data_IF_346100177638
#
_entry.id   IF_346100177638
#
_cell.length_a   1.000
_cell.length_b   1.000
_cell.length_c   1.000
_cell.angle_alpha   90.00
_cell.angle_beta   90.00
_cell.angle_gamma   90.00
#
_symmetry.space_group_name_H-M   'P 1'
#
loop_
_entity.id
_entity.type
_entity.pdbx_description
1 polymer ?
#
# COMPACT_ATOMS: atom_id res chain seq x y z
N UNK A 1 -17.61 -14.58 -0.66
CA UNK A 1 -18.18 -13.98 1.17
C UNK A 1 -17.19 -14.69 1.95
N UNK A 2 -16.11 -15.55 2.06
CA UNK A 2 -15.53 -15.35 3.86
C UNK A 2 -14.08 -14.68 3.34
N UNK A 3 -13.90 -14.57 1.62
CA UNK A 3 -12.28 -13.86 2.12
C UNK A 3 -12.90 -12.58 2.09
N UNK A 4 -14.03 -11.89 1.14
CA UNK A 4 -14.29 -10.59 1.35
C UNK A 4 -14.68 -10.28 2.80
N UNK A 5 -15.08 -11.27 3.81
CA UNK A 5 -15.10 -10.57 5.48
C UNK A 5 -13.75 -10.68 6.05
N UNK A 6 -12.69 -11.08 5.71
CA UNK A 6 -11.24 -11.23 5.95
C UNK A 6 -10.45 -9.96 5.65
N UNK A 7 -10.75 -9.63 3.83
CA UNK A 7 -10.13 -8.52 3.40
C UNK A 7 -10.73 -7.24 4.44
N UNK A 8 -12.06 -7.13 4.22
CA UNK A 8 -12.12 -5.63 5.17
C UNK A 8 -11.63 -5.63 6.50
N UNK A 9 -10.51 -6.78 7.03
CA UNK A 9 -9.71 -6.19 8.12
C UNK A 9 -8.26 -5.63 7.72
N UNK A 10 -8.42 -5.85 6.73
CA UNK A 10 -6.58 -5.30 6.32
C UNK A 10 -6.69 -3.28 6.35
N UNK A 11 -5.21 -3.27 7.40
CA UNK A 11 -4.40 -2.50 6.89
C UNK A 11 -3.34 -3.03 6.73
N UNK A 12 -2.73 -3.11 4.97
CA UNK A 12 -1.70 -3.56 4.80
C UNK A 12 -0.17 -3.27 5.74
N UNK A 13 -0.06 -4.46 6.45
CA UNK A 13 1.28 -4.37 6.62
C UNK A 13 2.09 -4.77 6.16
N UNK A 14 1.46 -5.91 5.03
CA UNK A 14 2.20 -7.18 4.63
C UNK A 14 1.93 -6.84 2.50
N UNK A 15 2.27 -5.92 2.40
CA UNK A 15 2.88 -5.65 1.12
C UNK A 15 3.56 -6.10 0.78
N UNK A 16 3.96 -7.48 -0.42
CA UNK A 16 5.78 -7.74 -0.32
C UNK A 16 5.69 -7.25 -2.23
N UNK A 17 7.19 -6.83 -2.39
CA UNK A 17 7.55 -6.48 -3.55
C UNK A 17 7.97 -7.43 -4.53
N UNK A 18 7.12 -7.86 -5.52
CA UNK A 18 7.31 -8.82 -6.30
C UNK A 18 8.64 -8.58 -7.24
N UNK A 19 8.75 -7.42 -7.74
CA UNK A 19 10.90 -6.73 -8.16
C UNK A 19 11.51 -7.64 -7.56
N UNK A 20 11.48 -7.27 -5.86
CA UNK A 20 12.42 -7.85 -4.70
C UNK A 20 12.95 -8.73 -4.60
N UNK A 21 11.68 -9.63 -4.73
CA UNK A 21 11.59 -10.60 -3.62
C UNK A 21 12.02 -11.47 -5.05
N UNK A 22 11.40 -11.61 -6.57
CA UNK A 22 12.17 -11.67 -7.61
C UNK A 22 14.02 -12.14 -7.89
N UNK A 23 14.25 -10.98 -7.97
CA UNK A 23 15.77 -10.93 -7.57
C UNK A 23 16.18 -11.58 -6.12
N UNK A 24 15.64 -11.16 -4.67
CA UNK A 24 16.23 -12.18 -3.86
C UNK A 24 15.16 -12.24 -3.21
N UNK A 25 14.91 -13.63 -2.34
CA UNK A 25 15.90 -14.49 -2.16
C UNK A 25 15.70 -15.29 -4.01
N UNK A 26 14.75 -14.87 -4.53
CA UNK A 26 14.27 -15.68 -5.76
C UNK A 26 13.60 -16.56 -5.73
N UNK A 27 13.09 -16.86 -6.85
CA UNK A 27 11.59 -17.91 -6.58
C UNK A 27 11.98 -19.20 -6.83
N UNK A 28 13.38 -19.67 -6.62
CA UNK A 28 13.44 -20.93 -6.31
C UNK A 28 13.78 -21.56 -4.97
N UNK A 29 14.30 -20.58 -4.19
CA UNK A 29 13.83 -20.51 -2.62
C UNK A 29 12.04 -20.51 -2.20
N UNK A 30 11.85 -19.18 -2.73
CA UNK A 30 10.26 -19.38 -2.28
C UNK A 30 9.22 -20.23 -2.87
N UNK A 31 9.67 -21.18 -3.89
CA UNK A 31 8.77 -22.32 -3.88
C UNK A 31 9.51 -23.71 -2.59
N UNK A 32 11.04 -23.66 -2.32
CA UNK A 32 10.61 -24.78 -0.82
C UNK A 32 9.97 -24.61 0.32
N UNK A 33 9.69 -23.03 0.05
CA UNK A 33 8.32 -22.97 1.35
C UNK A 33 7.21 -22.87 1.04
N UNK A 34 6.67 -23.32 -0.60
CA UNK A 34 5.34 -23.38 -1.19
C UNK A 34 4.44 -21.85 -0.87
N UNK A 35 5.39 -20.64 -0.96
CA UNK A 35 4.81 -19.26 -0.61
C UNK A 35 5.49 -18.77 0.55
N UNK A 36 5.34 -17.32 0.55
CA UNK A 36 5.20 -16.63 1.08
C UNK A 36 4.83 -16.67 2.72
N UNK A 37 4.14 -16.93 3.08
CA UNK A 37 3.12 -17.49 4.15
C UNK A 37 4.14 -18.15 5.15
N UNK A 38 4.55 -19.26 4.41
CA UNK A 38 5.42 -20.38 4.84
C UNK A 38 7.09 -19.88 5.25
N UNK A 39 7.62 -19.25 4.30
CA UNK A 39 8.68 -18.43 3.95
C UNK A 39 8.85 -17.37 4.92
N UNK A 40 8.18 -16.24 5.46
CA UNK A 40 8.11 -15.06 6.57
C UNK A 40 7.62 -15.69 7.69
N UNK A 41 6.73 -17.24 8.17
CA UNK A 41 6.08 -17.37 9.03
C UNK A 41 4.54 -16.52 9.69
N UNK A 42 3.99 -15.82 8.33
CA UNK A 42 2.92 -15.47 8.41
C UNK A 42 1.40 -15.72 8.01
N UNK A 43 1.07 -15.81 8.44
CA UNK A 43 -1.01 -16.60 8.68
C UNK A 43 -1.92 -15.47 8.70
N UNK A 44 -1.61 -13.96 8.11
CA UNK A 44 -2.55 -13.08 8.30
C UNK A 44 -2.63 -12.89 6.42
N UNK A 45 -3.35 -11.75 5.95
CA UNK A 45 -2.96 -11.62 4.45
C UNK A 45 -2.57 -11.21 4.02
N UNK A 46 -1.62 -11.24 2.47
CA UNK A 46 -0.77 -10.74 1.99
C UNK A 46 -0.77 -10.54 0.55
N UNK A 47 -0.43 -9.21 0.50
CA UNK A 47 -0.81 -8.56 -1.31
C UNK A 47 0.69 -8.49 -2.30
N UNK A 48 0.59 -8.77 -3.17
CA UNK A 48 1.91 -8.77 -3.67
C UNK A 48 2.05 -7.39 -4.79
N UNK A 49 2.38 -6.52 -5.35
CA UNK A 49 2.83 -5.67 -5.95
C UNK A 49 2.88 -6.29 -7.22
N UNK A 50 2.87 -6.09 -8.79
CA UNK A 50 3.02 -6.20 -10.13
C UNK A 50 4.67 -6.40 -10.18
N UNK A 51 5.56 -5.14 -9.42
CA UNK A 51 6.73 -4.87 -10.15
C UNK A 51 6.16 -3.36 -11.12
N UNK A 52 5.45 -2.68 -11.28
CA UNK A 52 5.23 -1.67 -12.17
C UNK A 52 5.84 -0.46 -11.78
N UNK A 53 5.97 -0.19 -10.03
CA UNK A 53 6.23 1.15 -9.76
C UNK A 53 7.99 0.79 -9.97
N UNK A 54 8.56 -0.26 -10.00
CA UNK A 54 9.73 -0.28 -9.94
C UNK A 54 10.27 0.31 -11.69
N UNK A 55 9.37 -0.05 -12.59
CA UNK A 55 9.35 0.29 -13.21
C UNK A 55 8.90 2.45 -13.88
N UNK A 56 8.72 2.63 -12.88
CA UNK A 56 8.95 4.24 -13.09
C UNK A 56 9.77 4.25 -11.94
N UNK A 57 10.26 3.83 -11.04
CA UNK A 57 10.86 4.67 -9.83
C UNK A 57 12.73 4.00 -10.36
N UNK A 58 12.94 3.07 -11.63
CA UNK A 58 14.37 2.84 -11.54
C UNK A 58 14.82 2.78 -12.87
N UNK A 59 15.61 2.70 -13.28
CA UNK A 59 16.41 3.05 -14.80
C UNK A 59 15.94 2.14 -15.29
N UNK A 60 15.00 1.76 -16.27
CA UNK A 60 14.86 1.36 -17.22
C UNK A 60 14.33 1.12 -18.61
N UNK A 61 13.87 0.35 -19.79
CA UNK A 61 13.32 0.72 -21.11
C UNK A 61 12.28 -0.01 -21.05
N UNK A 62 10.96 1.12 -21.08
CA UNK A 62 9.64 0.56 -21.39
C UNK A 62 9.04 0.53 -22.73
N UNK A 63 8.87 -0.72 -23.56
CA UNK A 63 7.44 -0.85 -24.69
C UNK A 63 6.61 -1.18 -24.08
N UNK A 64 5.81 -1.18 -25.20
CA UNK A 64 4.20 -1.90 -25.38
C UNK A 64 3.77 -3.34 -24.68
N UNK A 65 5.11 -3.99 -24.82
CA UNK A 65 4.74 -5.20 -24.24
C UNK A 65 5.66 -5.89 -22.97
N UNK A 66 6.14 -4.71 -22.38
CA UNK A 66 6.48 -4.72 -20.61
C UNK A 66 7.77 -4.13 -20.24
N UNK A 67 8.37 -4.15 -19.73
CA UNK A 67 9.58 -3.33 -18.93
C UNK A 67 10.92 -4.22 -19.16
N UNK A 68 12.00 -3.94 -19.75
CA UNK A 68 13.54 -4.47 -19.38
C UNK A 68 13.86 -3.65 -18.40
N UNK A 69 14.43 -4.27 -17.18
CA UNK A 69 15.22 -3.87 -15.92
C UNK A 69 16.75 -4.69 -15.84
N UNK A 70 17.32 -3.66 -15.46
CA UNK A 70 18.60 -4.03 -14.87
C UNK A 70 18.61 -4.63 -13.11
N UNK A 71 19.09 -5.68 -13.22
CA UNK A 71 19.01 -6.49 -11.95
C UNK A 71 19.94 -5.60 -10.98
N UNK A 72 19.20 -4.89 -9.84
CA UNK A 72 20.22 -4.28 -8.86
C UNK A 72 21.75 -4.60 -8.17
N UNK A 73 21.42 -6.34 -8.34
CA UNK A 73 22.84 -6.64 -7.36
C UNK A 73 23.76 -7.33 -8.82
N UNK A 74 23.65 -7.74 -9.67
CA UNK A 74 24.70 -8.18 -10.78
C UNK A 74 25.08 -7.51 -11.85
N UNK A 75 23.57 -6.48 -12.13
CA UNK A 75 23.62 -5.57 -13.45
C UNK A 75 23.03 -6.97 -14.76
N UNK A 76 22.65 -8.18 -14.56
CA UNK A 76 21.84 -8.66 -15.56
C UNK A 76 21.22 -7.80 -15.95
N UNK A 77 20.29 -7.95 -17.27
CA UNK A 77 18.76 -7.67 -17.82
C UNK A 77 18.16 -8.80 -17.72
N UNK A 78 16.83 -8.27 -17.53
CA UNK A 78 15.79 -9.38 -17.65
C UNK A 78 14.56 -8.23 -17.72
N UNK A 79 13.21 -8.94 -18.80
CA UNK A 79 12.42 -8.47 -19.64
C UNK A 79 10.72 -8.93 -18.68
N UNK A 80 10.32 -7.86 -17.82
CA UNK A 80 9.07 -8.38 -17.12
C UNK A 80 7.62 -7.84 -18.05
N UNK A 81 7.26 -9.03 -18.35
CA UNK A 81 5.59 -8.47 -19.18
C UNK A 81 4.68 -9.25 -18.10
N UNK A 82 3.36 -8.64 -18.90
CA UNK A 82 2.50 -9.38 -17.75
C UNK A 82 2.45 -11.00 -17.50
N UNK A 83 3.17 -11.45 -17.87
CA UNK A 83 3.29 -13.27 -17.91
C UNK A 83 4.17 -13.33 -16.60
N UNK A 84 5.34 -13.12 -17.20
CA UNK A 84 6.14 -13.12 -15.88
C UNK A 84 5.86 -12.24 -14.36
N UNK A 85 5.29 -11.42 -14.84
CA UNK A 85 4.58 -10.85 -13.61
C UNK A 85 3.58 -11.76 -12.30
N UNK A 86 2.81 -12.09 -13.79
CA UNK A 86 1.97 -13.39 -12.54
C UNK A 86 2.23 -14.55 -12.44
N UNK A 87 3.44 -14.98 -12.59
CA UNK A 87 4.40 -16.18 -12.79
C UNK A 87 5.18 -16.06 -11.00
N UNK A 88 5.40 -14.68 -11.26
CA UNK A 88 6.15 -14.38 -10.07
C UNK A 88 5.38 -14.86 -8.59
N UNK A 89 4.11 -13.48 -9.29
CA UNK A 89 2.94 -13.63 -8.09
C UNK A 89 2.59 -14.98 -7.36
N UNK A 90 2.03 -15.89 -8.68
CA UNK A 90 1.54 -17.34 -8.17
C UNK A 90 2.46 -17.97 -7.89
N UNK A 91 3.86 -18.13 -7.83
CA UNK A 91 4.92 -18.76 -6.68
C UNK A 91 5.17 -17.96 -5.13
N UNK A 92 4.63 -16.79 -5.33
CA UNK A 92 4.89 -16.08 -3.88
C UNK A 92 3.63 -16.24 -3.21
N UNK A 93 2.31 -16.98 -4.19
CA UNK A 93 1.76 -17.61 -3.12
C UNK A 93 1.13 -16.36 -2.44
N UNK A 94 0.61 -14.93 -2.71
CA UNK A 94 -0.11 -14.14 -1.42
C UNK A 94 -1.61 -14.34 -2.17
N UNK A 95 -2.27 -13.49 -0.88
CA UNK A 95 -3.83 -13.60 -1.23
C UNK A 95 -4.34 -12.64 -2.19
N UNK A 96 -3.35 -12.10 -2.17
CA UNK A 96 -3.85 -10.66 -2.88
C UNK A 96 -2.77 -10.69 -4.33
N UNK A 97 -3.03 -10.88 -5.75
CA UNK A 97 -1.72 -10.33 -6.63
C UNK A 97 -2.59 -9.28 -7.08
N UNK A 98 -1.76 -7.92 -8.40
CA UNK A 98 -1.65 -6.73 -8.45
C UNK A 98 -1.39 -7.24 -9.95
N UNK A 99 -2.73 -6.63 -11.11
CA UNK A 99 -1.85 -6.66 -12.56
C UNK A 99 -0.87 -5.93 -12.82
N UNK A 100 0.02 -6.19 -13.82
CA UNK A 100 1.38 -5.36 -13.80
C UNK A 100 0.65 -3.94 -14.72
N UNK A 101 1.53 -2.86 -14.43
CA UNK A 101 0.54 -1.20 -14.96
C UNK A 101 1.55 -0.15 -15.70
N UNK A 102 0.76 0.48 -16.25
CA UNK A 102 1.71 1.20 -16.80
C UNK A 102 1.93 2.27 -16.10
N UNK A 103 2.62 3.10 -15.18
CA UNK A 103 2.32 4.29 -14.19
C UNK A 103 3.39 5.36 -14.74
N UNK A 104 2.57 6.42 -15.27
CA UNK A 104 3.70 7.68 -15.39
C UNK A 104 2.80 9.03 -14.65
N UNK A 105 3.77 9.60 -14.64
CA UNK A 105 3.90 10.84 -13.60
C UNK A 105 2.29 11.71 -14.36
N UNK A 106 1.67 12.19 -12.62
CA UNK A 106 0.45 13.02 -12.91
C UNK A 106 0.44 14.01 -13.61
N UNK A 107 1.69 15.07 -13.92
CA UNK A 107 1.58 15.51 -14.67
C UNK A 107 1.70 15.65 -16.30
N UNK A 108 2.40 14.24 -16.87
CA UNK A 108 1.86 14.36 -18.07
C UNK A 108 0.95 14.41 -18.74
N UNK A 109 1.07 15.34 -20.05
CA UNK A 109 0.14 15.08 -20.69
C UNK A 109 -1.07 14.05 -20.84
N UNK A 110 -2.40 14.67 -21.65
CA UNK A 110 -3.38 13.85 -22.03
C UNK A 110 -3.08 12.68 -22.74
N UNK A 111 -2.09 12.84 -24.32
CA UNK A 111 -1.40 11.72 -25.20
C UNK A 111 -0.72 10.25 -23.84
N UNK A 112 0.39 10.94 -23.21
CA UNK A 112 0.82 10.16 -22.26
C UNK A 112 -0.03 9.49 -21.45
N UNK A 113 -1.16 9.84 -20.50
CA UNK A 113 -1.95 9.32 -19.95
C UNK A 113 -2.81 8.36 -20.55
N UNK A 114 -3.05 8.36 -21.89
CA UNK A 114 -3.86 7.93 -22.43
C UNK A 114 -3.11 6.59 -22.99
N UNK A 115 -2.26 6.81 -23.32
CA UNK A 115 -1.20 5.70 -23.55
C UNK A 115 -0.89 4.51 -22.55
N UNK A 116 -0.71 5.18 -21.37
CA UNK A 116 -0.36 4.46 -19.95
C UNK A 116 -1.56 3.84 -19.74
N UNK A 117 -2.98 4.26 -19.93
CA UNK A 117 -4.69 3.76 -19.88
C UNK A 117 -4.69 2.16 -20.61
N UNK A 118 -4.29 2.34 -22.10
CA UNK A 118 -3.78 1.64 -23.07
C UNK A 118 -3.01 0.86 -23.05
N UNK A 119 -2.08 0.99 -22.53
CA UNK A 119 -1.11 -0.50 -22.32
C UNK A 119 -1.37 -1.07 -21.00
N UNK A 120 -1.68 -0.57 -19.83
CA UNK A 120 -2.28 -1.22 -18.98
C UNK A 120 -3.66 -1.99 -18.91
N UNK A 121 -4.45 -1.37 -20.08
CA UNK A 121 -5.80 -2.54 -20.00
C UNK A 121 -5.10 -3.82 -21.08
N UNK A 122 -4.19 -3.57 -22.24
CA UNK A 122 -3.71 -4.80 -22.61
C UNK A 122 -2.99 -5.99 -21.65
N UNK A 123 -2.22 -5.33 -20.76
CA UNK A 123 -1.60 -6.05 -19.45
C UNK A 123 -2.46 -6.61 -18.92
N UNK A 124 -3.60 -5.82 -18.30
CA UNK A 124 -4.66 -6.41 -17.89
C UNK A 124 -5.20 -7.72 -18.40
N UNK A 125 -6.03 -7.52 -19.34
CA UNK A 125 -6.44 -8.60 -20.24
C UNK A 125 -5.57 -9.80 -20.66
N UNK A 126 -3.85 -9.22 -20.27
CA UNK A 126 -3.15 -10.83 -20.53
C UNK A 126 -2.98 -11.22 -19.33
N UNK A 127 -2.75 -10.26 -18.08
CA UNK A 127 -2.75 -11.11 -16.27
C UNK A 127 -4.02 -11.98 -16.01
N UNK A 128 -5.06 -11.13 -16.64
CA UNK A 128 -6.37 -12.18 -16.86
C UNK A 128 -7.06 -13.24 -17.06
N UNK A 129 -6.47 -13.54 -18.26
CA UNK A 129 -6.83 -14.47 -19.22
C UNK A 129 -5.23 -15.58 -18.68
N UNK A 130 -4.40 -15.03 -18.00
CA UNK A 130 -3.09 -16.07 -17.55
C UNK A 130 -3.58 -16.44 -16.08
N UNK A 131 -3.85 -15.76 -15.40
CA UNK A 131 -4.01 -15.98 -13.94
C UNK A 131 -5.05 -17.05 -13.66
N UNK A 132 -4.81 -18.56 -12.88
CA UNK A 132 -5.30 -19.02 -12.58
C UNK A 132 -5.26 -20.13 -11.22
N UNK A 133 -4.66 -19.01 -10.20
CA UNK A 133 -4.77 -19.65 -8.99
C UNK A 133 -5.91 -19.09 -8.12
N UNK A 134 -7.17 -20.42 -8.33
CA UNK A 134 -8.53 -19.55 -7.18
C UNK A 134 -8.24 -18.95 -5.81
N UNK A 135 -6.85 -19.61 -4.92
CA UNK A 135 -6.86 -19.03 -4.07
C UNK A 135 -6.51 -17.66 -3.76
N UNK A 136 -5.79 -17.21 -4.87
CA UNK A 136 -5.69 -15.91 -5.19
C UNK A 136 -6.46 -15.25 -5.88
N UNK A 137 -6.76 -13.38 -4.92
CA UNK A 137 -7.86 -12.60 -5.82
C UNK A 137 -6.90 -11.74 -6.67
N UNK A 138 -7.40 -11.20 -7.85
CA UNK A 138 -6.34 -10.52 -8.95
C UNK A 138 -7.03 -9.14 -9.23
N UNK A 139 -6.25 -8.54 -8.87
CA UNK A 139 -7.01 -6.99 -8.31
C UNK A 139 -6.46 -6.27 -10.05
N UNK A 140 -7.03 -5.45 -10.42
CA UNK A 140 -7.37 -4.68 -11.53
C UNK A 140 -6.72 -3.31 -11.20
N UNK A 141 -5.97 -2.23 -11.87
CA UNK A 141 -5.46 -1.35 -11.84
C UNK A 141 -5.82 0.25 -12.48
N UNK A 142 -6.62 1.39 -11.85
CA UNK A 142 -6.84 2.44 -12.89
C UNK A 142 -6.02 3.05 -12.55
N UNK A 143 -5.63 3.91 -13.72
CA UNK A 143 -4.43 5.14 -14.36
C UNK A 143 -5.83 6.10 -14.70
N UNK A 144 -4.65 7.11 -14.92
CA UNK A 144 -5.44 8.34 -16.08
C UNK A 144 -5.23 9.63 -15.08
N UNK A 145 -4.40 10.04 -14.64
CA UNK A 145 -3.43 10.72 -14.19
C UNK A 145 -4.89 11.47 -13.44
N UNK A 146 -4.69 13.23 -13.91
CA UNK A 146 -5.63 14.09 -13.14
C UNK A 146 -6.90 14.17 -14.27
N UNK A 147 -6.88 13.71 -15.35
CA UNK A 147 -8.07 13.60 -16.72
C UNK A 147 -9.10 12.77 -16.19
N UNK A 148 -10.53 13.48 -15.67
CA UNK A 148 -11.41 12.32 -15.05
C UNK A 148 -11.87 11.42 -16.34
N UNK A 149 -12.23 12.02 -17.87
CA UNK A 149 -12.58 11.42 -18.84
C UNK A 149 -11.76 9.85 -18.69
N UNK A 150 -10.66 9.96 -18.30
CA UNK A 150 -9.06 8.84 -18.62
C UNK A 150 -9.80 7.77 -17.38
N UNK A 151 -10.09 8.75 -16.61
CA UNK A 151 -10.40 7.24 -14.85
C UNK A 151 -11.46 7.12 -15.22
N UNK A 152 -12.71 7.53 -15.58
CA UNK A 152 -13.66 7.26 -16.43
C UNK A 152 -13.05 5.84 -17.43
N UNK A 153 -12.70 6.23 -18.15
CA UNK A 153 -12.21 5.16 -19.18
C UNK A 153 -11.74 3.93 -18.67
N UNK A 154 -10.73 4.13 -17.63
CA UNK A 154 -9.74 3.10 -17.41
C UNK A 154 -10.66 2.36 -16.18
N UNK A 155 -11.64 3.19 -15.50
CA UNK A 155 -12.33 2.15 -14.51
C UNK A 155 -13.75 1.44 -15.32
N UNK A 156 -14.10 1.38 -16.62
CA UNK A 156 -14.67 1.17 -17.10
C UNK A 156 -14.08 -0.22 -17.58
N UNK A 157 -12.78 -0.16 -18.53
CA UNK A 157 -12.21 -1.04 -18.74
C UNK A 157 -11.40 -1.94 -18.05
N UNK A 158 -11.34 -1.69 -17.07
CA UNK A 158 -11.20 -2.81 -15.67
C UNK A 158 -12.21 -3.60 -15.15
N UNK A 159 -13.59 -2.74 -14.96
CA UNK A 159 -14.48 -3.17 -14.17
C UNK A 159 -15.08 -4.66 -15.45
N UNK A 160 -14.55 -3.99 -16.58
CA UNK A 160 -14.92 -5.03 -17.67
C UNK A 160 -14.50 -6.25 -17.92
N UNK A 161 -13.20 -6.47 -17.49
CA UNK A 161 -12.64 -7.62 -17.27
C UNK A 161 -12.77 -8.39 -15.72
N UNK A 162 -13.82 -7.77 -14.90
CA UNK A 162 -14.34 -8.67 -13.95
C UNK A 162 -13.35 -9.02 -13.10
N UNK A 163 -12.25 -7.88 -12.46
CA UNK A 163 -11.41 -8.40 -10.91
C UNK A 163 -12.19 -8.57 -9.98
N UNK A 164 -10.94 -9.48 -8.96
CA UNK A 164 -11.85 -9.55 -7.43
C UNK A 164 -12.08 -8.28 -6.67
N UNK A 165 -11.03 -7.12 -7.28
CA UNK A 165 -10.64 -6.00 -6.71
C UNK A 165 -9.86 -5.08 -7.76
N UNK A 166 -10.47 -3.94 -7.05
CA UNK A 166 -9.50 -2.62 -7.79
C UNK A 166 -8.72 -1.68 -6.83
N UNK A 167 -7.92 -1.50 -7.74
CA UNK A 167 -7.17 -0.33 -7.13
C UNK A 167 -6.95 1.04 -8.31
N UNK A 168 -6.24 2.54 -7.35
CA UNK A 168 -6.63 3.70 -7.77
C UNK A 168 -4.93 4.08 -7.96
N UNK A 169 -4.39 4.08 -8.84
CA UNK A 169 -2.99 4.02 -9.12
C UNK A 169 -2.70 5.44 -9.43
N UNK A 170 -1.63 6.11 -9.60
CA UNK A 170 -1.36 6.94 -9.90
C UNK A 170 -1.35 7.96 -9.23
N UNK A 171 -1.61 8.08 -8.06
CA UNK A 171 -1.68 8.89 -6.59
C UNK A 171 -0.54 9.07 -5.55
N UNK A 172 -0.56 9.69 -4.98
CA UNK A 172 0.33 10.15 -3.99
C UNK A 172 2.05 10.07 -4.29
N UNK A 173 1.90 11.22 -6.18
CA UNK A 173 3.06 11.30 -6.77
C UNK A 173 3.24 12.87 -7.08
N UNK A 174 2.59 13.66 -6.04
CA UNK A 174 2.77 14.90 -6.16
C UNK A 174 1.81 15.79 -6.27
N UNK A 175 0.24 15.52 -6.19
CA UNK A 175 -0.82 16.01 -6.23
C UNK A 175 -1.16 16.19 -4.82
N UNK A 176 -2.29 17.68 -4.47
CA UNK A 176 -2.41 17.93 -3.54
C UNK A 176 -3.58 16.77 -2.74
N UNK A 177 -3.93 17.07 -1.03
CA UNK A 177 -4.56 16.35 -1.04
C UNK A 177 -6.22 16.50 -1.05
N UNK A 178 -6.50 17.69 -1.85
CA UNK A 178 -8.41 18.40 -2.47
C UNK A 178 -7.91 17.31 -3.41
N UNK A 179 -6.80 17.50 -4.48
CA UNK A 179 -6.89 16.93 -5.91
C UNK A 179 -7.24 15.40 -5.94
N UNK A 180 -6.30 14.74 -4.71
CA UNK A 180 -6.65 13.15 -4.59
C UNK A 180 -8.10 13.15 -4.46
N UNK A 181 -8.40 13.74 -3.24
CA UNK A 181 -10.17 13.14 -2.54
C UNK A 181 -10.92 13.58 -4.15
N UNK A 182 -10.68 14.67 -4.48
CA UNK A 182 -11.61 15.02 -6.33
C UNK A 182 -11.66 13.69 -6.99
N UNK A 183 -10.22 13.40 -7.38
CA UNK A 183 -9.85 12.42 -8.19
C UNK A 183 -10.53 10.72 -7.66
N UNK A 184 -10.45 10.65 -6.10
CA UNK A 184 -11.03 9.21 -5.95
C UNK A 184 -12.07 9.17 -5.40
N UNK A 185 -12.83 10.79 -5.51
CA UNK A 185 -14.36 10.73 -5.63
C UNK A 185 -14.80 10.14 -6.77
N UNK A 186 -14.33 10.82 -7.59
CA UNK A 186 -15.34 10.54 -8.82
C UNK A 186 -15.11 9.10 -9.49
N UNK A 187 -13.73 8.42 -9.12
CA UNK A 187 -12.94 7.62 -9.71
C UNK A 187 -14.15 6.50 -9.05
N UNK A 188 -14.49 6.65 -7.68
CA UNK A 188 -15.33 5.41 -7.16
C UNK A 188 -16.45 5.32 -7.48
N UNK A 189 -17.07 6.49 -8.14
CA UNK A 189 -18.31 6.10 -9.02
C UNK A 189 -18.92 5.34 -10.12
N UNK A 190 -17.51 4.61 -10.64
CA UNK A 190 -17.71 3.57 -11.57
C UNK A 190 -16.53 2.39 -11.51
N UNK A 191 -16.45 2.16 -9.93
CA UNK A 191 -16.51 1.08 -9.32
C UNK A 191 -17.02 0.27 -8.58
N UNK A 192 -17.66 -1.04 -8.62
CA UNK A 192 -18.35 -2.14 -8.01
C UNK A 192 -18.53 -1.86 -6.69
N UNK A 193 -19.43 -1.38 -6.24
CA UNK A 193 -19.68 -1.19 -4.69
C UNK A 193 -19.70 -2.72 -3.63
N UNK A 194 -19.17 -3.68 -4.17
CA UNK A 194 -19.49 -4.88 -3.68
C UNK A 194 -17.91 -5.74 -3.93
N UNK A 195 -17.15 -4.65 -4.05
CA UNK A 195 -15.90 -5.30 -4.53
C UNK A 195 -15.00 -4.39 -3.80
N UNK A 196 -13.66 -4.74 -3.59
CA UNK A 196 -12.51 -4.15 -2.34
C UNK A 196 -12.22 -3.09 -3.58
N UNK A 197 -11.93 -1.55 -2.89
CA UNK A 197 -11.33 -0.52 -3.41
C UNK A 197 -9.90 -0.23 -2.66
N UNK A 198 -8.99 -0.01 -3.28
CA UNK A 198 -7.82 0.38 -2.95
C UNK A 198 -7.03 1.61 -3.41
N UNK A 199 -6.63 2.50 -2.34
CA UNK A 199 -5.68 3.49 -2.83
C UNK A 199 -4.18 2.99 -2.48
N UNK A 200 -3.30 2.68 -3.46
CA UNK A 200 -1.85 2.42 -3.85
C UNK A 200 -1.13 3.78 -2.67
N UNK A 201 0.03 3.18 -2.10
CA UNK A 201 0.84 4.48 -1.70
C UNK A 201 0.74 5.50 -0.92
N UNK A 202 -0.75 5.28 -0.52
CA UNK A 202 -1.17 6.48 0.74
C UNK A 202 -1.51 5.81 2.21
N UNK A 203 -0.78 6.71 3.61
CA UNK A 203 -1.16 5.95 4.46
C UNK A 203 -0.87 6.94 5.64
N UNK A 204 -0.82 8.59 5.36
CA UNK A 204 -1.17 9.53 6.16
C UNK A 204 -2.90 9.54 6.52
N UNK A 205 -2.70 9.58 8.24
CA UNK A 205 -3.97 9.49 8.87
C UNK A 205 -5.13 10.09 8.33
N UNK A 206 -4.47 11.65 8.09
CA UNK A 206 -6.31 12.55 7.64
C UNK A 206 -6.62 12.13 5.96
N UNK A 207 -5.25 12.03 5.45
CA UNK A 207 -5.69 11.22 4.30
C UNK A 207 -6.56 10.21 3.78
N UNK A 208 -6.09 8.87 4.89
CA UNK A 208 -7.10 7.84 4.81
C UNK A 208 -8.26 8.06 5.50
N UNK A 209 -8.57 8.60 6.70
CA UNK A 209 -10.04 8.86 6.95
C UNK A 209 -10.80 9.92 5.97
N UNK A 210 -10.45 10.91 5.26
CA UNK A 210 -10.70 11.54 4.03
C UNK A 210 -10.80 10.53 2.73
N UNK A 211 -10.15 9.58 2.59
CA UNK A 211 -10.83 8.54 1.35
C UNK A 211 -11.40 7.20 1.44
N UNK A 212 -11.65 7.26 3.09
CA UNK A 212 -12.12 6.23 3.57
C UNK A 212 -14.21 6.91 3.19
N UNK A 213 -14.39 7.85 4.07
CA UNK A 213 -15.30 8.75 3.52
C UNK A 213 -15.82 8.34 1.80
N UNK A 214 -14.67 8.33 1.03
CA UNK A 214 -14.68 8.24 -0.34
C UNK A 214 -15.19 6.69 -0.74
N UNK A 215 -15.25 5.90 0.33
CA UNK A 215 -15.78 4.25 0.26
C UNK A 215 -14.35 3.37 -0.61
N UNK A 216 -13.29 3.79 0.11
CA UNK A 216 -11.61 3.21 -0.03
C UNK A 216 -11.75 2.36 1.19
N UNK A 217 -11.41 0.99 0.77
CA UNK A 217 -11.37 -0.42 2.05
C UNK A 217 -10.16 -0.54 2.35
N UNK A 218 -8.96 -0.11 1.16
CA UNK A 218 -7.47 -0.91 1.62
C UNK A 218 -7.09 0.26 1.00
N UNK A 219 -5.61 0.61 2.16
CA UNK A 219 -4.37 1.25 1.68
C UNK A 219 -3.16 0.77 2.01
N UNK A 220 -1.80 0.90 1.42
CA UNK A 220 -0.58 0.51 1.81
C UNK A 220 0.19 2.13 2.19
N UNK A 221 1.10 2.04 2.58
CA UNK A 221 2.21 2.99 2.88
C UNK A 221 3.45 2.66 4.24
N UNK A 222 4.37 3.49 3.67
CA UNK A 222 5.73 3.52 4.33
C UNK A 222 5.61 4.53 5.20
N UNK A 223 4.70 5.31 5.74
CA UNK A 223 4.58 6.30 6.53
C UNK A 223 4.83 6.51 7.98
N UNK A 224 4.33 5.35 8.75
CA UNK A 224 4.22 4.87 9.89
C UNK A 224 5.98 4.38 10.24
N UNK A 225 6.28 4.04 9.65
CA UNK A 225 8.21 3.68 9.54
C UNK A 225 8.81 4.98 9.19
N UNK A 226 8.50 5.52 7.68
CA UNK A 226 9.23 6.81 7.59
C UNK A 226 9.16 7.99 8.80
N UNK A 227 8.44 7.84 9.69
CA UNK A 227 8.19 8.81 10.76
C UNK A 227 8.78 8.26 12.00
N UNK A 228 8.76 7.11 12.03
CA UNK A 228 9.94 6.38 13.04
C UNK A 228 11.17 6.44 13.14
N UNK A 229 11.86 6.19 11.75
CA UNK A 229 13.11 7.30 11.53
C UNK A 229 13.94 8.25 11.83
N UNK A 230 12.43 8.83 11.54
CA UNK A 230 12.59 10.75 11.67
C UNK A 230 12.77 10.64 13.24
N UNK A 231 11.62 10.16 13.85
CA UNK A 231 11.98 10.55 15.72
C UNK A 231 10.41 10.58 15.79
N UNK A 232 9.28 10.80 15.26
CA UNK A 232 8.40 10.72 15.11
C UNK A 232 6.81 10.27 15.33
N UNK A 233 6.91 10.17 16.75
CA UNK A 233 5.64 9.08 16.89
C UNK A 233 3.47 9.51 17.30
N UNK A 234 3.37 8.29 16.42
CA UNK A 234 2.00 9.01 16.12
C UNK A 234 1.26 8.38 17.78
N UNK A 235 0.62 9.36 18.02
CA UNK A 235 -0.44 9.39 19.42
C UNK A 235 -1.73 9.69 18.87
N UNK A 236 -2.34 9.03 18.79
CA UNK A 236 -3.65 8.96 18.34
C UNK A 236 -4.21 10.35 17.33
N UNK A 237 -3.83 9.79 16.42
CA UNK A 237 -3.85 11.38 15.16
C UNK A 237 -2.75 11.69 14.79
N UNK A 238 -2.37 12.31 15.96
CA UNK A 238 -1.51 13.49 15.94
C UNK A 238 -0.13 12.95 16.18
N UNK A 239 1.14 13.53 16.07
CA UNK A 239 2.55 13.03 16.29
C UNK A 239 3.18 14.02 17.28
N UNK A 240 4.21 13.29 17.63
CA UNK A 240 5.45 14.93 18.51
C UNK A 240 6.82 14.26 18.31
N UNK A 241 7.57 14.73 18.28
CA UNK A 241 8.96 14.31 17.79
C UNK A 241 9.85 14.44 19.20
N UNK A 242 10.32 12.74 19.37
CA UNK A 242 10.92 12.07 20.65
C UNK A 242 12.28 12.68 20.84
N UNK A 243 13.36 13.40 19.51
CA UNK A 243 14.40 13.89 19.79
C UNK A 243 14.42 14.96 20.55
N UNK A 244 12.72 16.02 20.87
CA UNK A 244 13.29 17.24 21.84
C UNK A 244 13.68 16.79 22.57
N UNK A 245 14.56 17.84 23.67
CA UNK A 245 15.13 17.92 24.99
C UNK A 245 14.29 17.92 25.89
N UNK A 246 13.23 17.97 25.86
CA UNK A 246 11.64 17.30 26.93
C UNK A 246 11.63 16.53 27.48
N UNK A 247 11.95 15.22 26.74
CA UNK A 247 11.75 14.10 26.91
C UNK A 247 12.80 13.07 27.48
N UNK A 248 14.23 13.91 27.65
CA UNK A 248 15.43 13.32 27.85
C UNK A 248 15.31 12.60 29.24
N UNK A 249 14.89 13.06 30.04
CA UNK A 249 14.52 12.64 31.81
C UNK A 249 12.88 11.93 31.77
N UNK A 250 12.28 11.30 30.44
CA UNK A 250 10.84 11.54 30.43
C UNK A 250 10.78 9.77 31.25
N UNK A 251 10.28 9.45 32.00
CA UNK A 251 10.09 7.98 32.97
C UNK A 251 9.05 7.34 31.87
N UNK A 252 8.01 8.28 31.36
CA UNK A 252 6.43 7.96 31.28
C UNK A 252 6.90 6.71 29.55
N UNK A 253 6.03 5.85 29.32
CA UNK A 253 5.74 4.98 28.36
C UNK A 253 5.56 6.32 26.62
N UNK A 254 5.64 6.20 25.88
CA UNK A 254 5.40 6.82 24.71
C UNK A 254 4.45 7.65 24.46
N UNK A 255 3.32 6.48 24.90
CA UNK A 255 1.79 7.12 24.93
C UNK A 255 1.32 6.29 26.54
N UNK A 256 0.76 7.38 27.36
CA UNK A 256 -0.09 6.07 28.57
C UNK A 256 -0.71 4.94 28.22
N UNK A 257 -1.96 5.59 27.45
CA UNK A 257 -2.92 4.19 27.32
C UNK A 257 -3.07 3.45 26.48
N UNK A 258 -1.34 3.28 25.54
CA UNK A 258 -1.17 2.39 24.37
C UNK A 258 -0.71 1.06 25.08
N UNK A 259 -1.00 -0.05 24.92
CA UNK A 259 -1.01 -1.29 25.20
C UNK A 259 0.23 -1.83 24.22
N UNK A 260 0.75 -1.50 23.22
CA UNK A 260 2.02 -1.79 22.20
C UNK A 260 2.75 -2.68 23.12
N UNK A 261 3.18 -3.83 22.94
CA UNK A 261 5.12 -3.87 23.46
C UNK A 261 5.91 -2.87 24.28
N UNK A 262 6.10 -1.59 22.86
CA UNK A 262 7.07 -0.68 23.20
C UNK A 262 6.53 -0.27 24.17
N UNK A 263 5.41 0.26 24.24
CA UNK A 263 5.14 1.50 25.71
C UNK A 263 5.02 0.35 27.06
N UNK A 264 4.73 -0.87 26.89
CA UNK A 264 4.47 -1.80 27.81
C UNK A 264 6.27 -1.83 28.97
N UNK A 265 6.96 -1.55 27.95
CA UNK A 265 8.40 -2.25 28.34
C UNK A 265 9.71 -1.06 28.44
N UNK A 266 9.17 0.04 27.92
CA UNK A 266 9.99 1.59 27.50
C UNK A 266 9.66 2.69 28.08
N UNK A 267 10.52 3.33 28.08
CA UNK A 267 10.10 5.10 28.76
C UNK A 267 10.64 6.02 27.32
N UNK A 268 10.49 6.98 27.09
CA UNK A 268 10.29 8.08 26.27
C UNK A 268 12.40 8.16 26.61
N UNK A 269 12.43 8.52 27.78
CA UNK A 269 13.96 8.99 27.96
C UNK A 269 15.12 7.68 27.30
N UNK A 270 14.42 6.61 27.05
CA UNK A 270 15.20 5.22 26.93
C UNK A 270 15.08 5.05 25.39
N UNK A 271 14.06 5.30 24.87
CA UNK A 271 13.91 5.28 23.18
C UNK A 271 14.49 6.39 22.53
N UNK A 272 14.20 7.41 23.56
CA UNK A 272 15.00 8.85 22.50
C UNK A 272 16.63 8.84 23.26
N UNK A 273 17.13 8.23 23.77
CA UNK A 273 18.74 7.71 23.95
C UNK A 273 19.13 7.10 22.71
N UNK A 274 18.22 5.50 22.44
CA UNK A 274 18.63 5.10 21.62
C UNK A 274 18.55 5.94 20.44
N UNK A 275 17.48 6.77 20.05
CA UNK A 275 17.10 7.21 19.00
C UNK A 275 18.46 8.66 18.45
N UNK A 276 19.25 8.83 19.48
CA UNK A 276 19.76 9.78 19.18
C UNK A 276 21.06 9.10 19.23
N UNK A 277 21.41 8.21 19.70
CA UNK A 277 22.53 7.31 19.28
C UNK A 277 22.21 6.81 18.35
N UNK A 278 21.35 6.77 17.37
CA UNK A 278 21.16 6.00 16.03
C UNK A 278 21.54 4.52 15.72
N UNK A 279 20.51 4.09 16.88
CA UNK A 279 20.69 2.47 17.35
C UNK A 279 19.69 2.14 16.04
N UNK A 280 19.47 1.02 15.40
CA UNK A 280 18.81 0.66 14.53
C UNK A 280 17.35 -0.47 15.68
N UNK A 281 17.72 -0.38 17.10
CA UNK A 281 16.35 -0.64 17.73
C UNK A 281 15.73 0.26 17.83
N UNK A 282 16.54 1.78 17.81
CA UNK A 282 14.73 2.58 17.85
C UNK A 282 13.99 2.66 16.90
N UNK A 283 14.90 2.46 15.79
CA UNK A 283 13.67 2.27 14.40
C UNK A 283 12.82 1.45 14.33
N UNK A 284 13.02 0.13 15.02
CA UNK A 284 12.36 -1.11 15.01
C UNK A 284 11.62 -0.79 15.84
N UNK A 285 11.71 -0.22 17.32
CA UNK A 285 10.43 0.26 18.47
C UNK A 285 9.67 0.80 18.23
N UNK A 286 10.29 2.29 17.21
CA UNK A 286 9.67 3.40 17.29
C UNK A 286 8.14 2.94 16.05
N UNK A 287 8.53 2.31 14.93
CA UNK A 287 7.65 1.22 13.79
C UNK A 287 6.90 0.84 14.40
N UNK A 288 6.80 -0.21 15.11
CA UNK A 288 6.12 -1.21 15.80
C UNK A 288 5.58 -0.45 16.55
N UNK A 289 5.96 0.71 17.38
CA UNK A 289 4.78 1.41 17.78
C UNK A 289 3.62 2.44 17.12
N UNK A 290 4.27 3.01 15.97
CA UNK A 290 3.61 3.90 15.00
C UNK A 290 2.63 2.81 14.40
N UNK A 291 2.72 1.85 13.89
CA UNK A 291 2.34 0.89 13.65
C UNK A 291 1.17 0.32 14.13
N UNK A 292 1.55 0.22 15.27
CA UNK A 292 0.39 -0.06 16.19
C UNK A 292 -0.51 0.62 16.57
N UNK A 293 -0.21 2.15 16.51
CA UNK A 293 -1.26 2.96 16.69
C UNK A 293 -2.17 3.70 15.20
N UNK A 294 -1.55 3.16 14.23
CA UNK A 294 -2.39 3.26 12.84
C UNK A 294 -3.26 2.02 12.61
N UNK A 295 -2.53 1.06 13.29
CA UNK A 295 -3.42 -0.05 13.75
C UNK A 295 -5.13 0.03 14.52
N UNK A 296 -4.92 0.72 15.20
CA UNK A 296 -5.94 1.00 16.39
C UNK A 296 -6.74 1.96 15.95
N UNK A 297 -6.30 2.85 15.42
CA UNK A 297 -7.28 4.58 14.64
C UNK A 297 -8.05 3.15 13.47
N UNK A 298 -7.48 2.49 12.34
CA UNK A 298 -8.16 1.57 11.31
C UNK A 298 -8.97 1.08 12.24
N UNK A 299 -8.87 0.10 13.17
CA UNK A 299 -10.01 -0.51 13.90
C UNK A 299 -11.17 0.46 14.61
N UNK A 300 -10.68 1.37 15.06
CA UNK A 300 -11.94 2.21 15.66
C UNK A 300 -12.78 2.75 15.04
N UNK A 301 -12.27 3.11 13.43
CA UNK A 301 -12.84 3.27 12.32
C UNK A 301 -13.68 2.31 11.77
N UNK A 302 -13.33 1.05 11.94
CA UNK A 302 -14.52 -0.18 11.55
C UNK A 302 -15.75 -0.43 12.57
N UNK A 303 -15.35 -0.03 13.85
CA UNK A 303 -16.37 0.10 14.62
C UNK A 303 -17.37 1.63 14.89
N UNK A 304 -16.22 2.23 14.62
CA UNK A 304 -17.30 3.90 14.36
C UNK A 304 -18.67 3.82 12.75
N UNK A 305 -17.91 2.89 11.74
CA UNK A 305 -18.91 3.09 10.35
C UNK A 305 -19.64 2.07 10.92
N UNK A 306 -19.47 1.00 11.49
CA UNK A 306 -20.04 -0.18 12.25
C UNK A 306 -21.31 0.73 13.01
N UNK A 307 -21.19 1.10 14.26
CA UNK A 307 -22.25 2.15 14.89
C UNK A 307 -22.94 3.23 14.02
N UNK A 308 -22.43 3.32 12.84
CA UNK A 308 -22.78 5.24 12.33
C UNK A 308 -21.98 6.20 12.71
N UNK A 309 -21.27 6.25 13.38
CA UNK A 309 -20.80 7.24 14.08
C UNK A 309 -19.19 7.45 13.52
N UNK A 310 -18.74 7.22 12.30
CA UNK A 310 -17.83 7.46 11.80
C UNK A 310 -17.16 9.13 11.29
N UNK A 311 -18.19 9.95 11.03
CA UNK A 311 -18.23 11.44 11.20
C UNK A 311 -17.21 12.00 12.36
N UNK A 312 -18.42 11.63 13.29
CA UNK A 312 -17.89 11.83 14.70
C UNK A 312 -16.16 11.21 15.63
N UNK A 313 -16.20 10.49 14.60
CA UNK A 313 -14.71 9.95 15.20
C UNK A 313 -14.09 10.44 14.29
N UNK A 314 -13.75 10.76 12.93
CA UNK A 314 -13.14 11.43 12.18
C UNK A 314 -12.95 12.57 12.67
N UNK A 315 -13.58 13.42 12.60
CA UNK A 315 -13.43 14.53 13.29
C UNK A 315 -12.77 14.58 14.78
N UNK A 316 -12.95 14.20 15.63
CA UNK A 316 -12.10 13.86 16.82
C UNK A 316 -10.62 13.61 16.64
N UNK A 317 -10.07 12.71 15.42
CA UNK A 317 -9.45 12.54 14.73
C UNK A 317 -8.03 13.58 14.78
N UNK A 318 -8.95 14.79 13.64
CA UNK A 318 -8.28 15.48 12.79
C UNK A 318 -8.61 17.10 13.43
N UNK A 319 -9.52 17.39 14.49
CA UNK A 319 -9.95 18.24 14.89
C UNK A 319 -9.51 18.42 16.30
N UNK A 320 -9.06 17.16 16.85
CA UNK A 320 -8.91 16.97 18.55
C UNK A 320 -7.63 17.19 19.12
#
# INVERSE_FOLDING_TARGET
>A
HQVVRRQRQMCIRDRANTYHLYLRPGLDVIKEFEGLHNFIGWDNLILTDSGGFQGWSIPNKFNEDGIEFKNIYDGSKFFMDPILSMDIQNTLNSDIAMILDSLVDMDKDYNNQLKSINTTKKWAEIARGYHSNDNQSLFGIVQGGKFLELREKSSNDMVSLNFDGYAIGGLAIGETPEERKSIVDFTVDFLPKDKLRYVMGLGDIEGMLNLIDSGIDMFDCVWPARLARHGKIINKGKFFNLKNSQYKNDTEPLVLDCVCFVCKKYSKAYLRHLLINESTSAWLYLTLHNIFQTENILSEVRKSILNSEFENYKESIING
#
